data_IF_884646545970
#
_entry.id   IF_884646545970
#
_cell.length_a   1.000
_cell.length_b   1.000
_cell.length_c   1.000
_cell.angle_alpha   90.00
_cell.angle_beta   90.00
_cell.angle_gamma   90.00
#
_symmetry.space_group_name_H-M   'P 1'
#
loop_
_entity.id
_entity.type
_entity.pdbx_description
1 polymer ?
#
# COMPACT_ATOMS: atom_id res chain seq x y z
N UNK A 1 14.32 -20.94 47.36
CA UNK A 1 13.72 -21.44 47.29
C UNK A 1 12.78 -19.99 47.29
N UNK A 2 12.01 -19.57 46.30
CA UNK A 2 11.03 -19.75 45.20
C UNK A 2 11.43 -18.83 44.01
N UNK A 3 11.93 -18.84 43.02
CA UNK A 3 11.19 -19.28 41.96
C UNK A 3 10.66 -17.61 40.75
N UNK A 4 10.93 -17.04 40.07
CA UNK A 4 10.62 -16.34 38.75
C UNK A 4 9.83 -16.21 37.98
N UNK A 5 8.63 -15.51 37.24
CA UNK A 5 8.11 -15.22 36.53
C UNK A 5 6.34 -14.41 37.20
N UNK A 6 6.41 -13.67 36.32
CA UNK A 6 5.86 -13.36 34.90
C UNK A 6 6.12 -11.97 34.07
N UNK A 7 6.93 -11.87 33.71
CA UNK A 7 7.50 -10.30 32.64
C UNK A 7 6.71 -10.98 31.18
N UNK A 8 5.32 -11.82 31.35
CA UNK A 8 4.93 -12.20 29.97
C UNK A 8 3.77 -11.37 29.42
N UNK A 9 4.19 -9.93 29.78
CA UNK A 9 2.68 -9.27 29.02
C UNK A 9 3.60 -8.41 27.80
N UNK A 10 4.66 -7.84 28.14
CA UNK A 10 5.30 -6.62 27.74
C UNK A 10 5.48 -7.01 26.17
N UNK A 11 6.09 -8.57 26.25
CA UNK A 11 6.75 -8.75 25.14
C UNK A 11 5.85 -9.28 23.54
N UNK A 12 4.72 -9.58 23.95
CA UNK A 12 3.62 -9.74 23.28
C UNK A 12 2.75 -8.58 22.45
N UNK A 13 2.71 -7.60 23.43
CA UNK A 13 2.16 -6.37 22.77
C UNK A 13 3.55 -5.80 21.68
N UNK A 14 4.61 -5.59 22.05
CA UNK A 14 5.96 -5.47 20.89
C UNK A 14 5.88 -5.73 19.93
N UNK A 15 5.96 -7.39 20.08
CA UNK A 15 5.80 -8.60 18.73
C UNK A 15 4.76 -7.96 18.43
N UNK A 16 3.40 -7.73 18.43
CA UNK A 16 2.52 -7.27 17.64
C UNK A 16 2.22 -5.77 17.08
N UNK A 17 3.11 -4.77 17.59
CA UNK A 17 3.14 -3.86 17.09
C UNK A 17 4.02 -3.95 15.55
N UNK A 18 5.65 -4.31 16.36
CA UNK A 18 6.32 -4.60 15.27
C UNK A 18 5.80 -5.51 14.12
N UNK A 19 5.34 -6.62 14.24
CA UNK A 19 4.65 -7.31 12.97
C UNK A 19 3.36 -6.02 12.77
N UNK A 20 2.55 -5.50 13.04
CA UNK A 20 1.64 -4.46 12.10
C UNK A 20 2.57 -3.46 11.55
N UNK A 21 3.47 -3.19 12.15
CA UNK A 21 4.74 -2.24 11.33
C UNK A 21 5.21 -2.15 10.61
N UNK A 22 5.35 -3.61 10.62
CA UNK A 22 6.35 -4.71 9.45
C UNK A 22 4.63 -4.10 8.15
N UNK A 23 3.88 -4.97 8.55
CA UNK A 23 2.84 -5.32 7.75
C UNK A 23 2.59 -4.33 6.75
N UNK A 24 2.22 -2.99 7.60
CA UNK A 24 2.14 -1.65 6.88
C UNK A 24 3.38 -1.32 6.28
N UNK A 25 4.32 -1.33 6.58
CA UNK A 25 5.43 -1.05 5.93
C UNK A 25 5.54 -1.62 4.22
N UNK A 26 5.42 -2.53 4.66
CA UNK A 26 4.98 -3.78 3.17
C UNK A 26 4.16 -2.83 2.49
N UNK A 27 2.69 -2.82 3.09
CA UNK A 27 1.58 -2.38 2.44
C UNK A 27 1.94 -0.68 1.99
N UNK A 28 2.61 -0.07 2.54
CA UNK A 28 2.37 1.41 2.03
C UNK A 28 4.01 0.87 0.87
N UNK A 29 4.75 0.30 0.84
CA UNK A 29 5.40 -0.36 -0.27
C UNK A 29 4.91 -0.58 -1.68
N UNK A 30 4.05 -1.69 -1.26
CA UNK A 30 3.34 -1.97 -2.54
C UNK A 30 2.22 -1.35 -2.99
N UNK A 31 2.14 -0.33 -2.30
CA UNK A 31 1.19 0.71 -2.69
C UNK A 31 1.97 2.01 -3.58
N UNK A 32 2.95 2.10 -3.04
CA UNK A 32 3.94 2.45 -3.76
C UNK A 32 4.60 2.53 -5.26
N UNK A 33 5.01 1.51 -5.47
CA UNK A 33 5.55 0.55 -6.04
C UNK A 33 3.66 0.74 -7.00
N UNK A 34 3.07 0.67 -7.10
CA UNK A 34 1.93 0.24 -8.31
C UNK A 34 1.50 1.52 -8.55
N UNK A 35 1.51 2.57 -7.93
CA UNK A 35 1.27 4.19 -7.93
C UNK A 35 2.62 4.38 -9.10
N UNK A 36 3.89 4.14 -8.42
CA UNK A 36 4.98 4.38 -9.72
C UNK A 36 4.98 4.44 -10.76
N UNK A 37 4.45 2.55 -10.73
CA UNK A 37 4.30 2.02 -12.22
C UNK A 37 3.05 2.20 -13.03
N UNK A 38 1.85 3.10 -12.53
CA UNK A 38 0.95 3.13 -12.57
C UNK A 38 1.08 5.20 -13.89
N UNK A 39 1.90 5.93 -12.63
CA UNK A 39 2.50 7.36 -13.08
C UNK A 39 3.50 6.91 -14.26
N UNK A 40 4.26 6.11 -14.03
CA UNK A 40 5.75 5.78 -15.35
C UNK A 40 4.82 5.98 -16.65
N UNK A 41 3.87 5.06 -17.00
CA UNK A 41 2.35 4.42 -17.57
C UNK A 41 2.02 6.02 -17.95
N UNK A 42 1.75 6.97 -17.01
CA UNK A 42 0.83 8.00 -17.35
C UNK A 42 1.96 9.16 -17.68
N UNK A 43 3.40 8.37 -18.14
CA UNK A 43 4.17 9.95 -18.19
C UNK A 43 4.76 10.07 -19.79
N UNK A 44 4.01 8.59 -20.84
CA UNK A 44 4.76 8.43 -21.57
C UNK A 44 4.11 8.71 -22.93
N UNK A 45 3.33 9.47 -23.02
CA UNK A 45 1.91 9.50 -24.02
C UNK A 45 1.41 10.84 -24.00
N UNK A 46 -0.08 10.81 -24.81
CA UNK A 46 -0.94 11.55 -25.17
C UNK A 46 -2.13 11.50 -23.54
N UNK A 47 -1.91 12.25 -22.87
CA UNK A 47 -1.98 12.44 -21.58
C UNK A 47 -3.39 12.09 -21.43
N UNK A 48 -5.04 11.89 -22.30
CA UNK A 48 -6.03 10.77 -22.28
C UNK A 48 -6.33 9.38 -22.01
N UNK A 49 -5.22 8.57 -22.75
CA UNK A 49 -4.71 7.56 -22.75
C UNK A 49 -4.42 6.51 -22.03
N UNK A 50 -3.24 7.60 -21.48
CA UNK A 50 -2.30 7.06 -20.77
C UNK A 50 -2.86 6.71 -18.96
N UNK A 51 -3.60 7.98 -18.88
CA UNK A 51 -4.34 7.75 -17.61
C UNK A 51 -5.41 6.85 -17.74
N UNK A 52 -5.94 6.45 -19.11
CA UNK A 52 -6.84 5.13 -18.83
C UNK A 52 -5.83 3.99 -18.29
N UNK A 53 -4.61 3.19 -19.51
CA UNK A 53 -3.73 2.69 -19.24
C UNK A 53 -3.36 2.64 -17.96
N UNK A 54 -2.76 3.99 -17.15
CA UNK A 54 -2.50 3.73 -15.62
C UNK A 54 -3.62 3.47 -14.54
N UNK A 55 -4.76 3.45 -14.70
CA UNK A 55 -6.36 2.98 -14.29
C UNK A 55 -6.16 0.99 -14.40
N UNK A 56 -5.84 1.19 -15.84
CA UNK A 56 -5.79 -0.13 -15.77
C UNK A 56 -4.43 -1.22 -15.47
N UNK A 57 -3.43 -0.67 -15.24
CA UNK A 57 -1.88 -0.75 -14.36
C UNK A 57 -2.32 -1.29 -12.74
N UNK A 58 -3.53 -0.19 -12.54
CA UNK A 58 -3.47 -0.28 -10.58
C UNK A 58 -4.67 -1.09 -10.50
N UNK A 59 -5.90 -1.12 -11.82
CA UNK A 59 -6.95 -2.63 -11.66
C UNK A 59 -6.12 -3.83 -11.80
N UNK A 60 -5.33 -4.25 -12.29
CA UNK A 60 -4.81 -5.65 -12.58
C UNK A 60 -3.90 -6.16 -11.17
N UNK A 61 -3.62 -5.00 -10.50
CA UNK A 61 -2.67 -5.17 -9.72
C UNK A 61 -3.28 -6.20 -8.47
N UNK A 62 -2.82 -7.61 -8.44
CA UNK A 62 -3.23 -8.33 -7.17
C UNK A 62 -2.75 -8.47 -5.86
N UNK A 63 -1.50 -7.31 -5.83
CA UNK A 63 -0.91 -7.12 -4.60
C UNK A 63 -1.96 -6.02 -3.65
N UNK A 64 -3.06 -4.98 -4.21
CA UNK A 64 -3.30 -4.03 -3.86
C UNK A 64 -4.91 -4.74 -3.69
N UNK A 65 -5.52 -3.82 -2.00
CA UNK A 65 -6.81 -4.48 -2.00
C UNK A 65 -7.80 -3.62 -2.99
N UNK A 66 -8.80 -4.06 -2.80
CA UNK A 66 -10.18 -3.07 -3.37
C UNK A 66 -10.65 -1.42 -3.19
N UNK A 67 -10.10 -1.32 -1.86
CA UNK A 67 -10.03 0.12 -1.09
C UNK A 67 -9.13 1.02 -1.47
N UNK A 68 -7.75 0.31 -1.84
CA UNK A 68 -6.74 0.80 -2.50
C UNK A 68 -6.65 0.91 -4.25
N UNK A 69 -6.66 0.11 -4.14
CA UNK A 69 -7.29 0.40 -6.01
C UNK A 69 -8.33 1.23 -6.24
N UNK A 70 -9.48 1.58 -5.46
CA UNK A 70 -10.57 2.58 -5.64
C UNK A 70 -9.79 3.74 -5.16
N UNK A 71 -9.26 4.11 -4.21
CA UNK A 71 -8.45 5.01 -3.26
C UNK A 71 -7.36 5.91 -4.67
N UNK A 72 -6.99 5.03 -4.94
CA UNK A 72 -6.07 5.68 -6.29
C UNK A 72 -6.25 5.88 -7.49
N UNK A 73 -7.02 4.92 -7.65
CA UNK A 73 -7.99 5.26 -9.39
C UNK A 73 -8.65 6.75 -8.90
N UNK A 74 -9.46 7.03 -7.70
CA UNK A 74 -9.78 8.17 -7.12
C UNK A 74 -9.00 9.20 -7.20
N UNK A 75 -7.84 8.95 -6.54
CA UNK A 75 -6.56 10.23 -6.37
C UNK A 75 -6.23 10.67 -8.01
N UNK A 76 -5.81 9.52 -8.98
CA UNK A 76 -5.82 10.01 -10.07
C UNK A 76 -6.81 10.84 -11.08
N UNK A 77 -8.25 10.91 -10.55
CA UNK A 77 -9.08 11.69 -11.72
C UNK A 77 -9.35 13.10 -10.61
N UNK A 78 -8.67 13.17 -9.38
CA UNK A 78 -8.90 14.48 -8.81
C UNK A 78 -7.68 15.19 -8.86
N UNK A 79 -6.23 14.78 -9.42
CA UNK A 79 -5.47 15.49 -9.90
C UNK A 79 -5.60 16.29 -11.32
N UNK A 80 -6.93 16.90 -11.40
CA UNK A 80 -6.94 17.29 -12.83
C UNK A 80 -7.38 19.05 -12.88
N UNK A 81 -7.09 19.56 -11.55
CA UNK A 81 -7.20 21.21 -11.35
C UNK A 81 -5.45 21.56 -11.42
#
# INVERSE_FOLDING_TARGET
MELYQETSQNDHEKQIEENFIYDERNRARVVALAVREACDVASHGNKQNDWEAARQVISHNKLLTCSEKSMIINLLKCTRY
#
